data_IF_219455897924
#
_entry.id   IF_219455897924
#
_cell.length_a   1.000
_cell.length_b   1.000
_cell.length_c   1.000
_cell.angle_alpha   90.00
_cell.angle_beta   90.00
_cell.angle_gamma   90.00
#
_symmetry.space_group_name_H-M   'P 1'
#
loop_
_entity.id
_entity.type
_entity.pdbx_description
1 polymer ?
#
# COMPACT_ATOMS: atom_id res chain seq x y z
N UNK A 1 33.26 -13.77 6.08
CA UNK A 1 31.93 -12.99 4.79
C UNK A 1 30.66 -13.78 4.67
N UNK A 2 29.70 -14.43 5.38
CA UNK A 2 28.36 -15.28 5.31
C UNK A 2 28.18 -14.50 3.89
N UNK A 3 27.86 -15.19 3.09
CA UNK A 3 27.10 -15.23 1.95
C UNK A 3 25.52 -14.71 2.47
N UNK A 4 25.37 -12.95 2.34
CA UNK A 4 23.88 -12.84 2.42
C UNK A 4 23.29 -13.73 1.47
N UNK A 5 22.49 -14.30 1.63
CA UNK A 5 21.62 -14.97 0.09
C UNK A 5 20.73 -13.77 -0.11
N UNK A 6 20.92 -13.40 -1.33
CA UNK A 6 20.40 -11.83 -1.56
C UNK A 6 18.31 -12.17 -1.78
N UNK A 7 18.03 -11.91 -0.60
CA UNK A 7 16.31 -11.95 -0.49
C UNK A 7 15.62 -11.15 -1.56
N UNK A 8 14.80 -11.45 -2.13
CA UNK A 8 13.44 -11.04 -3.25
C UNK A 8 12.78 -9.85 -2.62
N UNK A 9 12.52 -8.95 -3.16
CA UNK A 9 11.37 -8.21 -2.06
C UNK A 9 10.56 -7.57 -3.37
N UNK A 10 9.06 -7.91 -3.00
CA UNK A 10 7.67 -6.96 -3.39
C UNK A 10 8.07 -5.73 -2.81
N UNK A 11 7.97 -4.37 -3.30
CA UNK A 11 7.29 -3.38 -2.74
C UNK A 11 6.29 -2.78 -3.05
N UNK A 12 5.14 -2.89 -1.85
CA UNK A 12 3.45 -2.88 -2.34
C UNK A 12 3.09 -1.65 -2.65
N UNK A 13 3.45 -0.25 -2.50
CA UNK A 13 3.77 0.81 -3.03
C UNK A 13 4.24 1.80 -2.79
N UNK A 14 4.66 2.55 -4.20
CA UNK A 14 5.57 3.39 -4.94
C UNK A 14 5.06 4.16 -5.30
N UNK A 15 4.92 5.83 -5.24
CA UNK A 15 4.71 7.13 -5.91
C UNK A 15 5.68 7.51 -6.52
N UNK A 16 6.12 7.35 -7.92
CA UNK A 16 6.64 7.90 -9.01
C UNK A 16 6.18 8.89 -9.29
N UNK A 17 4.32 9.49 -9.10
CA UNK A 17 3.76 10.69 -10.04
C UNK A 17 4.20 12.07 -8.80
N UNK A 18 4.44 12.08 -7.75
CA UNK A 18 5.03 13.54 -6.88
C UNK A 18 5.70 14.10 -8.04
N UNK A 19 6.65 13.80 -8.80
CA UNK A 19 7.46 15.08 -9.52
C UNK A 19 6.53 15.37 -10.67
N UNK A 20 5.56 14.75 -11.00
CA UNK A 20 4.15 15.30 -12.38
C UNK A 20 4.07 16.69 -11.69
N UNK A 21 3.48 16.65 -10.71
CA UNK A 21 3.13 18.40 -10.29
C UNK A 21 4.37 19.81 -10.65
N UNK A 22 3.54 20.66 -10.80
CA UNK A 22 4.82 22.13 -11.06
C UNK A 22 4.79 22.38 -9.29
N UNK A 23 3.46 22.34 -8.64
CA UNK A 23 3.95 22.49 -7.45
C UNK A 23 3.21 21.64 -6.20
N UNK A 24 4.07 20.95 -5.50
CA UNK A 24 3.34 20.34 -4.65
C UNK A 24 2.49 21.25 -3.65
N UNK A 25 1.60 20.80 -3.21
CA UNK A 25 0.21 21.51 -1.98
C UNK A 25 1.39 21.55 -1.07
N UNK A 26 0.73 22.90 -0.43
CA UNK A 26 1.67 23.29 1.06
C UNK A 26 1.38 22.35 2.42
N UNK A 27 0.00 21.43 2.36
CA UNK A 27 0.39 20.29 3.09
C UNK A 27 1.28 19.49 2.80
N UNK A 28 1.69 19.01 1.57
CA UNK A 28 2.30 17.75 1.58
C UNK A 28 4.38 18.32 1.58
N UNK A 29 4.30 19.44 1.48
CA UNK A 29 5.71 20.52 1.87
C UNK A 29 5.69 20.23 3.58
N UNK A 30 4.78 20.61 3.89
CA UNK A 30 4.72 20.38 5.68
C UNK A 30 5.04 18.75 5.79
N UNK A 31 4.62 17.97 5.22
CA UNK A 31 4.93 16.75 5.59
C UNK A 31 6.62 16.25 5.37
N UNK A 32 6.31 16.41 4.38
CA UNK A 32 7.94 16.61 4.10
C UNK A 32 8.95 17.01 5.14
N UNK A 33 8.57 18.55 5.20
CA UNK A 33 9.71 18.88 5.77
C UNK A 33 9.14 18.70 7.83
N UNK A 34 8.45 18.99 7.84
CA UNK A 34 7.63 18.56 9.73
C UNK A 34 7.75 17.05 9.92
N UNK A 35 7.47 16.00 8.98
CA UNK A 35 7.09 14.42 9.68
C UNK A 35 8.33 14.07 9.26
N UNK A 36 8.58 13.87 7.88
CA UNK A 36 9.29 13.17 7.61
C UNK A 36 10.74 13.16 7.46
N UNK A 37 11.26 15.07 7.78
CA UNK A 37 12.62 15.89 7.65
C UNK A 37 13.12 15.20 6.84
N UNK A 38 12.58 15.06 5.22
CA UNK A 38 12.86 14.61 3.80
C UNK A 38 13.52 16.05 3.09
N UNK A 39 14.25 15.45 2.05
CA UNK A 39 15.39 16.13 1.19
C UNK A 39 14.48 17.12 0.66
N UNK A 40 14.45 18.02 0.05
CA UNK A 40 13.92 18.78 -0.94
C UNK A 40 13.81 18.26 -2.77
N UNK A 41 14.08 17.51 -2.61
CA UNK A 41 14.32 16.51 -3.94
C UNK A 41 13.47 15.16 -3.67
N UNK A 42 12.69 14.98 -2.42
CA UNK A 42 11.99 13.87 -1.75
C UNK A 42 10.69 14.26 -3.27
N UNK A 43 10.14 14.91 -3.34
CA UNK A 43 9.05 15.13 -4.77
C UNK A 43 9.91 15.08 -6.33
N UNK A 44 10.85 15.51 -6.57
CA UNK A 44 11.27 15.65 -7.71
C UNK A 44 11.15 14.57 -8.59
N UNK A 45 11.11 15.21 -9.87
CA UNK A 45 10.66 13.92 -11.06
C UNK A 45 11.95 12.72 -11.01
N UNK A 46 11.25 11.60 -11.34
CA UNK A 46 11.92 10.14 -10.81
C UNK A 46 12.33 10.00 -12.60
N UNK A 47 13.31 9.05 -12.89
CA UNK A 47 13.93 8.68 -13.98
C UNK A 47 13.39 6.87 -13.79
N UNK A 48 13.39 6.72 -14.76
CA UNK A 48 12.80 4.88 -14.72
C UNK A 48 14.31 4.27 -14.61
N UNK A 49 15.43 4.59 -15.20
CA UNK A 49 16.97 3.93 -14.72
C UNK A 49 17.47 3.93 -13.32
N UNK A 50 17.01 5.50 -12.97
CA UNK A 50 17.48 5.53 -11.73
C UNK A 50 16.99 4.34 -10.55
N UNK A 51 15.23 4.86 -10.82
CA UNK A 51 14.96 4.00 -9.84
C UNK A 51 14.89 2.14 -9.80
N UNK A 52 14.98 2.07 -11.37
CA UNK A 52 15.46 0.53 -11.65
C UNK A 52 16.72 0.15 -10.61
N UNK A 53 17.58 1.00 -10.78
CA UNK A 53 19.57 0.85 -10.17
C UNK A 53 18.66 0.98 -8.45
N UNK A 54 17.87 1.83 -8.09
CA UNK A 54 18.08 1.88 -6.51
C UNK A 54 17.06 0.34 -5.90
N UNK A 55 16.48 -0.14 -7.04
CA UNK A 55 14.96 -1.59 -6.91
C UNK A 55 16.61 -2.61 -6.84
N UNK A 56 17.38 -2.74 -7.71
CA UNK A 56 18.36 -3.54 -8.30
C UNK A 56 19.03 -3.78 -6.87
N UNK A 57 19.57 -2.67 -6.84
CA UNK A 57 20.87 -2.33 -5.80
C UNK A 57 20.24 -3.28 -4.29
N UNK A 58 18.65 -2.78 -3.98
CA UNK A 58 17.86 -4.04 -3.32
C UNK A 58 17.38 -4.97 -2.76
N UNK A 59 17.59 -5.51 -4.53
CA UNK A 59 16.96 -6.63 -4.55
C UNK A 59 15.27 -6.77 -4.47
N UNK A 60 14.93 -5.41 -4.67
CA UNK A 60 13.59 -5.24 -5.14
C UNK A 60 13.22 -5.38 -6.39
N UNK A 61 12.34 -7.12 -6.36
CA UNK A 61 12.16 -7.67 -7.60
C UNK A 61 11.15 -7.01 -8.74
N UNK A 62 10.22 -6.39 -8.01
CA UNK A 62 8.49 -5.87 -8.20
C UNK A 62 8.22 -4.82 -7.52
N UNK A 63 7.55 -3.75 -7.90
CA UNK A 63 6.98 -2.50 -7.17
C UNK A 63 5.66 -2.24 -7.74
N UNK A 64 4.64 -2.38 -6.97
CA UNK A 64 3.71 -1.73 -7.41
C UNK A 64 3.78 0.02 -7.18
N UNK A 65 2.93 0.27 -8.34
CA UNK A 65 3.24 2.04 -8.53
C UNK A 65 2.01 2.22 -8.43
N UNK A 66 1.61 3.24 -7.67
CA UNK A 66 0.39 4.33 -7.18
C UNK A 66 -0.29 4.96 -8.86
N UNK A 67 -1.12 5.13 -8.98
CA UNK A 67 -2.31 5.52 -9.95
C UNK A 67 -3.47 5.61 -9.63
N UNK A 68 -3.91 6.75 -10.81
CA UNK A 68 -5.38 7.45 -10.35
C UNK A 68 -6.39 7.84 -11.32
N UNK A 69 -7.50 7.16 -10.98
CA UNK A 69 -8.73 7.39 -11.58
C UNK A 69 -9.02 8.11 -12.56
N UNK A 70 -9.36 9.54 -11.19
CA UNK A 70 -9.75 10.15 -11.71
C UNK A 70 -9.04 11.47 -12.49
N UNK A 71 -7.27 11.26 -11.98
CA UNK A 71 -6.28 11.78 -12.66
C UNK A 71 -4.91 11.19 -13.07
N UNK A 72 -5.16 10.72 -14.22
CA UNK A 72 -4.46 9.17 -14.66
C UNK A 72 -2.24 10.29 -14.37
N UNK A 73 -1.85 8.90 -13.67
CA UNK A 73 -0.29 9.22 -13.22
C UNK A 73 0.58 8.84 -14.80
N UNK A 74 1.02 9.53 -15.13
CA UNK A 74 1.72 9.33 -16.61
C UNK A 74 3.05 8.70 -16.42
N UNK A 75 3.96 8.92 -15.35
CA UNK A 75 5.25 8.22 -15.13
C UNK A 75 4.70 7.36 -14.85
N UNK A 76 3.90 6.96 -13.55
CA UNK A 76 3.01 5.28 -13.38
C UNK A 76 2.60 4.45 -14.31
N UNK A 77 2.36 4.93 -15.23
CA UNK A 77 1.60 4.15 -16.78
C UNK A 77 2.51 4.16 -16.98
N UNK A 78 3.33 4.60 -17.98
CA UNK A 78 4.72 4.61 -18.68
C UNK A 78 5.52 3.24 -18.06
N UNK A 79 5.62 3.79 -17.25
CA UNK A 79 6.71 2.66 -16.65
C UNK A 79 6.57 1.63 -16.29
N UNK A 80 5.29 0.93 -16.20
CA UNK A 80 4.21 0.05 -16.21
C UNK A 80 4.78 -0.66 -16.98
N UNK A 81 4.20 0.35 -18.53
CA UNK A 81 4.26 -0.38 -20.12
C UNK A 81 5.80 -0.93 -20.33
N UNK A 82 6.87 -0.09 -20.27
CA UNK A 82 8.12 -0.10 -20.55
C UNK A 82 8.81 -1.09 -20.11
N UNK A 83 7.81 -1.82 -18.67
CA UNK A 83 8.87 -3.09 -17.84
C UNK A 83 7.76 -3.63 -17.24
N UNK A 84 7.18 -4.17 -17.68
CA UNK A 84 5.65 -5.24 -16.72
C UNK A 84 6.08 -6.19 -16.46
N UNK A 85 7.28 -6.93 -16.93
CA UNK A 85 8.19 -7.56 -15.55
C UNK A 85 8.45 -6.71 -14.25
N UNK A 86 8.56 -5.42 -14.09
CA UNK A 86 9.24 -4.76 -12.63
C UNK A 86 8.26 -4.32 -12.15
N UNK A 87 6.94 -3.63 -13.11
CA UNK A 87 6.11 -2.78 -12.14
C UNK A 87 4.20 -3.61 -12.87
N UNK A 88 3.72 -3.64 -11.71
CA UNK A 88 2.20 -3.37 -11.44
C UNK A 88 1.44 -1.84 -11.34
N UNK A 89 0.26 -2.10 -11.25
CA UNK A 89 -0.41 -0.42 -10.68
C UNK A 89 -1.51 -1.46 -9.61
N UNK A 90 -1.45 0.50 -8.76
CA UNK A 90 -2.78 0.39 -7.96
C UNK A 90 -3.54 1.43 -8.21
N UNK A 91 -4.77 1.04 -8.24
CA UNK A 91 -5.95 2.26 -8.83
C UNK A 91 -6.26 3.51 -7.35
N UNK A 92 -5.93 4.41 -7.23
CA UNK A 92 -6.72 5.39 -6.39
C UNK A 92 -7.20 6.03 -7.09
N UNK A 93 -8.11 7.27 -6.88
CA UNK A 93 -8.78 8.53 -7.32
C UNK A 93 -10.26 8.26 -7.17
N UNK A 94 -10.60 7.14 -6.35
CA UNK A 94 -11.92 6.08 -6.76
C UNK A 94 -12.99 7.42 -6.49
N UNK A 95 -13.98 7.91 -6.90
CA UNK A 95 -14.87 9.10 -5.76
C UNK A 95 -16.10 7.99 -6.10
N UNK A 96 -16.62 7.93 -4.85
CA UNK A 96 -17.57 6.90 -4.55
C UNK A 96 -19.06 7.61 -3.89
N UNK A 97 -18.85 8.62 -4.20
CA UNK A 97 -20.20 9.53 -4.23
C UNK A 97 -20.89 9.41 -5.48
N UNK A 98 -20.27 9.14 -6.54
CA UNK A 98 -20.71 9.07 -7.75
C UNK A 98 -20.29 7.65 -8.14
N UNK A 99 -20.77 6.75 -7.47
CA UNK A 99 -20.24 5.32 -7.85
C UNK A 99 -20.41 4.67 -9.50
N UNK A 100 -21.69 5.07 -9.90
CA UNK A 100 -21.22 4.17 -10.98
C UNK A 100 -20.31 4.74 -12.67
N UNK A 101 -20.23 6.15 -12.59
CA UNK A 101 -19.15 6.16 -13.77
C UNK A 101 -17.58 5.98 -13.07
N UNK A 102 -17.59 5.81 -11.95
CA UNK A 102 -15.92 5.15 -11.16
C UNK A 102 -16.17 3.76 -11.65
N UNK A 103 -16.82 2.80 -11.70
CA UNK A 103 -16.77 1.73 -11.43
C UNK A 103 -17.12 1.09 -12.49
N UNK A 104 -17.82 1.72 -13.55
CA UNK A 104 -17.35 1.68 -15.10
C UNK A 104 -15.97 1.66 -15.88
N UNK A 105 -15.40 3.09 -15.06
CA UNK A 105 -13.73 3.08 -15.45
C UNK A 105 -12.93 2.06 -14.34
N UNK A 106 -13.19 1.38 -13.25
CA UNK A 106 -12.55 0.74 -12.77
C UNK A 106 -12.46 -0.35 -13.81
N UNK A 107 -13.74 -0.58 -13.80
CA UNK A 107 -13.46 -2.06 -15.06
C UNK A 107 -12.90 -2.38 -15.93
N UNK A 108 -13.05 -0.59 -16.78
CA UNK A 108 -12.35 -0.52 -17.83
C UNK A 108 -10.75 -0.64 -17.77
N UNK A 109 -10.02 -0.09 -16.94
CA UNK A 109 -8.58 0.16 -16.90
C UNK A 109 -8.08 -1.15 -15.85
N UNK A 110 -8.78 -2.00 -15.84
CA UNK A 110 -8.66 -3.13 -14.82
C UNK A 110 -8.25 -4.35 -15.54
N UNK A 111 -9.26 -4.04 -16.99
CA UNK A 111 -9.31 -5.18 -18.46
C UNK A 111 -7.80 -4.55 -19.19
N UNK A 112 -7.58 -3.45 -18.99
CA UNK A 112 -6.61 -2.51 -20.11
C UNK A 112 -4.95 -2.54 -19.04
N UNK A 113 -4.97 -2.35 -18.13
CA UNK A 113 -3.76 -2.07 -17.53
C UNK A 113 -3.54 -2.80 -16.13
N UNK A 114 -2.14 -3.23 -15.89
CA UNK A 114 -1.97 -3.79 -15.17
C UNK A 114 -1.87 -3.54 -13.35
N UNK A 115 -3.38 -3.59 -13.15
CA UNK A 115 -3.67 -3.01 -12.00
C UNK A 115 -3.88 -4.11 -11.83
N UNK A 116 -3.35 -4.58 -10.01
CA UNK A 116 -3.24 -5.30 -9.25
C UNK A 116 -4.09 -5.03 -7.81
N UNK A 117 -4.51 -4.01 -7.08
CA UNK A 117 -5.11 -3.55 -6.42
C UNK A 117 -5.87 -1.91 -6.71
N UNK A 118 -7.45 -1.98 -5.77
CA UNK A 118 -7.62 -0.61 -5.82
C UNK A 118 -7.50 -0.26 -4.38
N UNK A 119 -7.29 1.32 -4.28
CA UNK A 119 -7.35 2.20 -2.92
C UNK A 119 -7.49 3.38 -2.66
N UNK A 120 -7.94 3.15 -1.29
CA UNK A 120 -9.17 4.27 -0.96
C UNK A 120 -8.03 4.85 0.39
N UNK A 121 -8.32 6.27 0.77
CA UNK A 121 -7.80 6.90 1.98
C UNK A 121 -9.42 8.05 2.18
N UNK A 122 -9.59 6.86 3.59
CA UNK A 122 -10.77 7.33 4.11
C UNK A 122 -10.81 8.58 4.25
N UNK A 123 -9.71 9.31 5.04
CA UNK A 123 -9.03 10.63 5.56
C UNK A 123 -9.01 11.70 4.67
N UNK A 124 -8.94 11.11 3.34
CA UNK A 124 -8.48 12.28 2.19
C UNK A 124 -9.63 12.50 1.01
N UNK A 125 -10.70 11.79 1.35
CA UNK A 125 -12.03 12.48 1.08
C UNK A 125 -12.91 14.12 1.06
N UNK A 126 -11.86 15.24 1.16
CA UNK A 126 -12.43 16.51 1.71
C UNK A 126 -13.29 16.32 2.67
N UNK A 127 -14.36 16.89 3.05
CA UNK A 127 -15.30 17.28 4.42
C UNK A 127 -15.90 16.55 4.30
N UNK A 128 -16.28 15.31 3.55
CA UNK A 128 -17.28 14.00 3.92
C UNK A 128 -15.99 13.00 4.20
N UNK A 129 -15.20 12.71 5.41
CA UNK A 129 -15.05 11.49 5.68
C UNK A 129 -15.55 10.60 6.20
N UNK A 130 -15.89 9.73 5.59
CA UNK A 130 -16.45 8.25 5.79
C UNK A 130 -16.06 6.67 5.78
N UNK A 131 -16.29 6.33 7.37
CA UNK A 131 -15.25 5.07 7.76
C UNK A 131 -15.89 3.97 7.32
N UNK A 132 -14.61 3.15 6.29
CA UNK A 132 -14.91 1.68 5.66
C UNK A 132 -15.85 0.92 5.54
N UNK A 133 -16.70 1.18 6.74
CA UNK A 133 -17.88 0.27 7.42
C UNK A 133 -19.28 1.44 7.06
N UNK A 134 -19.55 2.45 6.42
CA UNK A 134 -20.23 3.40 5.81
C UNK A 134 -20.58 2.05 4.37
N UNK A 135 -22.11 2.75 3.98
CA UNK A 135 -22.93 1.94 2.90
C UNK A 135 -22.02 2.89 1.77
N UNK A 136 -21.67 4.03 1.42
CA UNK A 136 -20.94 4.51 0.30
C UNK A 136 -20.07 3.51 -0.74
N UNK A 137 -19.25 2.69 0.33
CA UNK A 137 -18.44 1.98 0.23
C UNK A 137 -18.89 0.78 -0.38
N UNK A 138 -19.88 0.16 -0.28
CA UNK A 138 -20.69 -1.03 -0.71
C UNK A 138 -20.43 -1.39 -2.17
N UNK A 139 -20.64 -0.24 -2.76
CA UNK A 139 -20.64 -0.64 -4.65
C UNK A 139 -19.36 -0.89 -4.98
N UNK A 140 -18.47 -0.53 -4.65
CA UNK A 140 -16.58 -0.79 -4.44
C UNK A 140 -16.81 -1.97 -3.91
N UNK A 141 -16.76 -2.29 -2.72
CA UNK A 141 -16.56 -3.46 -2.63
C UNK A 141 -17.35 -4.90 -2.81
N UNK A 142 -17.98 -4.93 -3.62
CA UNK A 142 -18.87 -5.87 -4.54
C UNK A 142 -18.23 -5.81 -6.17
N UNK A 143 -17.61 -4.84 -6.53
CA UNK A 143 -17.25 -4.54 -7.24
C UNK A 143 -15.77 -5.30 -7.47
N UNK A 144 -15.00 -5.05 -6.32
CA UNK A 144 -13.48 -5.97 -6.59
C UNK A 144 -13.75 -7.32 -5.88
N UNK A 145 -14.93 -7.52 -5.46
CA UNK A 145 -15.19 -8.94 -4.92
C UNK A 145 -15.69 -9.64 -6.64
N UNK A 146 -16.27 -9.11 -7.48
CA UNK A 146 -16.58 -9.19 -8.99
C UNK A 146 -15.50 -9.41 -9.67
N UNK A 147 -14.79 -8.24 -9.65
CA UNK A 147 -13.24 -7.95 -10.41
C UNK A 147 -12.18 -9.49 -9.23
N UNK A 148 -12.36 -9.74 -8.90
CA UNK A 148 -11.45 -10.58 -7.93
C UNK A 148 -10.24 -9.63 -8.00
N UNK A 149 -10.46 -8.56 -6.99
CA UNK A 149 -9.54 -7.36 -7.17
C UNK A 149 -9.51 -7.19 -5.95
N UNK A 150 -7.80 -7.45 -5.09
CA UNK A 150 -7.57 -6.89 -3.68
C UNK A 150 -8.22 -5.02 -3.42
N UNK A 151 -8.64 -4.73 -2.65
CA UNK A 151 -8.41 -3.32 -1.90
C UNK A 151 -7.70 -3.32 -0.81
N UNK A 152 -7.31 -2.27 -0.80
CA UNK A 152 -5.91 -1.64 0.22
C UNK A 152 -7.15 -0.19 0.53
N UNK A 153 -6.90 -0.46 1.35
CA UNK A 153 -7.49 1.23 2.57
C UNK A 153 -6.46 1.02 3.23
N UNK A 154 -6.32 2.24 3.46
CA UNK A 154 -5.89 3.63 4.24
C UNK A 154 -6.21 3.37 6.08
N UNK A 155 -5.41 3.02 6.48
CA UNK A 155 -5.74 3.27 8.16
C UNK A 155 -4.05 3.54 9.04
N UNK A 156 -4.87 4.04 10.21
CA UNK A 156 -4.24 4.87 11.20
C UNK A 156 -4.28 6.03 11.31
N UNK A 157 -3.52 6.79 11.74
CA UNK A 157 -3.72 8.26 11.71
C UNK A 157 -2.39 8.66 10.65
N UNK A 158 -3.17 9.48 10.00
CA UNK A 158 -2.49 10.17 8.65
C UNK A 158 -1.20 10.88 9.17
N UNK A 159 -0.33 10.50 8.22
CA UNK A 159 0.76 11.93 8.55
C UNK A 159 0.34 13.47 8.02
N UNK A 160 -0.24 13.49 7.27
CA UNK A 160 -0.89 14.48 6.78
C UNK A 160 -1.72 15.43 8.20
N UNK A 161 -1.64 17.05 8.55
CA UNK A 161 -2.65 17.32 9.73
C UNK A 161 -4.21 17.44 9.58
N UNK A 162 -4.74 15.84 9.02
CA UNK A 162 -6.31 15.86 8.88
C UNK A 162 -6.91 14.82 9.62
N UNK A 163 -8.18 15.20 9.79
CA UNK A 163 -8.88 14.07 10.95
C UNK A 163 -8.38 12.88 10.36
N UNK A 164 -8.29 11.44 11.31
CA UNK A 164 -8.26 10.45 11.20
C UNK A 164 -9.07 9.35 11.95
N UNK A 165 -9.87 9.41 12.40
CA UNK A 165 -10.37 8.35 13.16
C UNK A 165 -11.22 7.75 12.31
N UNK A 166 -11.66 7.95 11.28
CA UNK A 166 -12.30 6.84 10.17
C UNK A 166 -11.02 6.37 9.42
N UNK A 167 -10.18 6.04 9.57
CA UNK A 167 -9.33 5.14 9.37
C UNK A 167 -8.77 4.19 10.61
N UNK A 168 -9.31 4.31 11.36
CA UNK A 168 -9.36 3.25 12.90
C UNK A 168 -9.76 1.89 12.27
N UNK A 169 -8.82 0.79 12.46
CA UNK A 169 -9.25 -0.31 11.47
C UNK A 169 -10.19 -1.21 12.40
N UNK A 170 -11.09 -0.64 13.34
CA UNK A 170 -11.88 -1.23 14.10
C UNK A 170 -13.58 -1.30 12.97
N UNK A 171 -13.62 0.13 12.00
CA UNK A 171 -14.34 -0.36 10.79
C UNK A 171 -14.51 -0.79 9.55
N UNK A 172 -13.14 -2.26 10.06
CA UNK A 172 -12.99 -3.52 8.80
C UNK A 172 -14.03 -4.66 9.46
N UNK A 173 -14.18 -4.02 10.73
CA UNK A 173 -14.92 -5.37 10.95
C UNK A 173 -15.97 -5.83 10.77
N UNK A 174 -16.74 -4.85 10.62
CA UNK A 174 -17.96 -5.14 9.78
C UNK A 174 -18.11 -5.61 8.53
N UNK A 175 -17.04 -4.66 8.01
CA UNK A 175 -16.79 -4.85 6.31
C UNK A 175 -16.67 -6.48 5.94
N UNK A 176 -15.60 -6.94 7.14
CA UNK A 176 -15.02 -8.41 6.41
C UNK A 176 -15.78 -9.24 7.03
N UNK A 177 -17.23 -9.51 8.13
CA UNK A 177 -18.45 -10.08 7.82
C UNK A 177 -19.19 -10.36 6.48
N UNK A 178 -19.24 -8.89 6.34
CA UNK A 178 -20.51 -8.54 5.40
C UNK A 178 -19.88 -8.88 4.05
N UNK A 179 -18.44 -8.89 3.81
CA UNK A 179 -18.13 -9.23 1.98
C UNK A 179 -16.89 -10.52 2.38
N UNK A 180 -16.93 -11.87 3.11
CA UNK A 180 -15.70 -12.12 2.99
C UNK A 180 -15.36 -12.81 2.21
N UNK A 181 -15.32 -12.13 1.03
CA UNK A 181 -14.58 -13.14 -0.27
C UNK A 181 -14.20 -12.00 -0.71
N UNK A 182 -14.36 -10.31 -0.14
CA UNK A 182 -13.01 -9.20 -0.34
C UNK A 182 -11.93 -9.38 0.28
N UNK A 183 -10.73 -9.27 -0.46
CA UNK A 183 -9.45 -9.23 -0.13
C UNK A 183 -9.36 -8.20 -0.07
N UNK A 184 -9.16 -7.83 1.60
CA UNK A 184 -8.99 -6.33 2.03
C UNK A 184 -7.51 -6.63 2.60
N UNK A 185 -6.41 -5.26 2.18
CA UNK A 185 -4.96 -5.02 2.87
C UNK A 185 -5.51 -3.95 3.81
N UNK A 186 -5.13 -3.58 5.14
CA UNK A 186 -5.06 -2.12 5.44
C UNK A 186 -3.13 -1.82 5.25
N UNK A 187 -2.61 -0.40 4.40
CA UNK A 187 -2.07 0.19 4.33
C UNK A 187 -1.69 1.23 5.07
N UNK A 188 -0.39 1.78 5.36
CA UNK A 188 0.31 2.58 6.08
C UNK A 188 0.11 2.01 7.92
N UNK A 189 0.33 0.90 7.94
CA UNK A 189 0.30 0.16 9.05
C UNK A 189 -0.99 0.67 9.59
N UNK A 190 -1.74 1.17 10.99
CA UNK A 190 -1.97 0.99 12.17
C UNK A 190 -2.06 2.18 13.70
N UNK A 191 -1.01 2.70 13.33
CA UNK A 191 -0.91 3.58 14.47
C UNK A 191 -1.93 4.57 14.68
N UNK A 192 -2.10 4.55 16.41
CA UNK A 192 -1.84 3.85 17.39
C UNK A 192 -3.15 2.91 17.72
N UNK A 193 -3.66 2.18 17.15
CA UNK A 193 -4.41 1.24 16.82
C UNK A 193 -3.75 -0.21 16.43
N UNK A 194 -2.62 -0.55 16.36
CA UNK A 194 -2.20 -1.77 15.67
C UNK A 194 -2.41 -2.64 16.75
N UNK A 195 -3.11 -3.19 18.11
CA UNK A 195 -3.29 -4.12 18.12
C UNK A 195 -5.24 -4.35 17.92
N UNK A 196 -5.65 -3.38 17.45
CA UNK A 196 -7.41 -3.53 16.99
C UNK A 196 -6.55 -4.14 15.96
N UNK A 197 -5.83 -3.38 14.58
CA UNK A 197 -5.46 -4.58 13.26
C UNK A 197 -4.99 -5.89 13.65
N UNK A 198 -3.89 -6.05 14.69
CA UNK A 198 -3.82 -7.36 14.93
C UNK A 198 -4.77 -8.03 15.37
N UNK A 199 -5.83 -8.01 15.89
CA UNK A 199 -6.70 -8.50 16.60
C UNK A 199 -7.89 -9.01 15.72
N UNK A 200 -7.72 -8.24 14.35
CA UNK A 200 -8.86 -8.30 13.02
C UNK A 200 -8.12 -9.12 12.43
N UNK A 201 -7.28 -9.28 12.29
CA UNK A 201 -6.10 -10.35 11.42
C UNK A 201 -6.34 -11.35 11.70
N UNK A 202 -6.58 -11.65 13.36
CA UNK A 202 -6.32 -12.90 14.04
C UNK A 202 -8.19 -13.57 13.90
N UNK A 203 -8.97 -12.08 13.51
CA UNK A 203 -10.33 -12.95 13.55
C UNK A 203 -10.87 -12.97 11.85
N UNK A 204 -10.20 -12.51 10.74
CA UNK A 204 -10.58 -12.49 9.46
C UNK A 204 -9.55 -12.90 8.56
N UNK A 205 -9.76 -13.85 7.77
CA UNK A 205 -9.21 -14.52 7.08
C UNK A 205 -8.36 -13.89 5.53
N UNK A 206 -9.55 -13.07 5.33
CA UNK A 206 -9.63 -12.15 4.35
C UNK A 206 -8.74 -11.22 4.14
N UNK A 207 -8.26 -10.43 5.58
CA UNK A 207 -7.62 -9.09 5.78
C UNK A 207 -6.49 -9.46 5.95
N UNK A 208 -5.31 -8.11 5.09
CA UNK A 208 -4.04 -8.25 5.61
C UNK A 208 -3.51 -6.77 5.99
N UNK A 209 -2.53 -6.88 5.85
CA UNK A 209 -1.66 -5.21 6.59
C UNK A 209 -0.37 -5.18 5.41
N UNK A 210 -0.12 -3.82 5.20
CA UNK A 210 0.76 -3.27 4.15
C UNK A 210 1.64 -2.83 5.25
N UNK A 211 2.86 -2.39 5.52
CA UNK A 211 3.47 -1.52 6.44
C UNK A 211 4.29 -0.38 5.73
N UNK A 212 3.46 0.41 4.73
CA UNK A 212 4.15 1.49 4.14
C UNK A 212 4.20 2.70 4.81
N UNK A 213 4.82 3.46 4.68
CA UNK A 213 5.45 4.46 5.25
C UNK A 213 6.18 3.93 6.85
N UNK A 214 6.42 3.12 7.40
CA UNK A 214 7.06 2.41 8.58
C UNK A 214 8.39 2.47 8.31
N UNK A 215 9.20 2.45 9.18
CA UNK A 215 10.34 1.78 9.17
C UNK A 215 10.26 0.53 9.93
N UNK A 216 10.55 -0.34 9.24
CA UNK A 216 11.08 -1.39 10.28
C UNK A 216 11.25 -1.78 11.52
N UNK A 217 12.67 -0.91 12.16
CA UNK A 217 12.94 -1.00 12.95
C UNK A 217 11.47 -0.14 14.15
N UNK A 218 11.30 0.48 13.32
CA UNK A 218 10.21 1.14 14.74
C UNK A 218 8.75 0.54 14.35
N UNK A 219 8.38 -0.83 13.84
CA UNK A 219 7.44 -1.60 13.91
C UNK A 219 6.97 -2.17 15.52
N UNK A 220 5.37 -2.02 15.98
CA UNK A 220 5.70 -2.55 16.92
C UNK A 220 5.57 -4.29 17.42
N UNK A 221 6.59 -4.25 18.39
CA UNK A 221 7.05 -5.73 18.89
C UNK A 221 5.60 -7.16 18.82
N UNK A 222 4.34 -6.18 19.30
CA UNK A 222 3.19 -6.86 19.12
C UNK A 222 2.83 -7.44 17.92
N UNK A 223 3.21 -6.79 17.02
CA UNK A 223 3.60 -6.93 15.28
C UNK A 223 4.27 -8.34 15.02
N UNK A 224 5.92 -8.04 15.37
CA UNK A 224 6.45 -8.80 15.23
C UNK A 224 6.35 -10.01 15.75
N UNK A 225 5.71 -10.34 17.42
CA UNK A 225 5.49 -11.37 17.34
C UNK A 225 3.87 -12.52 16.67
N UNK A 226 3.06 -11.32 16.36
CA UNK A 226 2.09 -11.99 15.37
C UNK A 226 2.51 -12.29 14.03
N UNK A 227 3.52 -11.90 13.76
CA UNK A 227 4.20 -11.92 12.59
C UNK A 227 4.72 -13.72 12.41
N UNK A 228 5.47 -13.49 13.90
CA UNK A 228 6.09 -15.13 14.34
C UNK A 228 5.60 -16.03 14.58
N UNK A 229 3.86 -15.78 14.66
CA UNK A 229 3.28 -17.03 15.83
C UNK A 229 2.16 -17.13 14.54
N UNK A 230 1.09 -16.37 14.67
CA UNK A 230 -0.08 -16.46 14.05
C UNK A 230 -0.41 -15.94 12.83
N UNK A 231 0.54 -14.54 12.41
CA UNK A 231 0.44 -14.45 11.43
C UNK A 231 1.29 -14.11 10.19
N UNK A 232 2.06 -15.27 10.01
CA UNK A 232 3.34 -15.23 9.23
C UNK A 232 3.04 -14.63 7.76
N UNK A 233 1.66 -15.01 6.93
CA UNK A 233 1.15 -14.80 5.95
C UNK A 233 0.26 -13.46 5.94
N UNK A 234 0.42 -12.43 6.35
CA UNK A 234 -0.61 -12.03 6.68
C UNK A 234 -0.18 -9.99 6.54
N UNK A 235 1.23 -10.24 6.81
CA UNK A 235 1.84 -8.75 7.13
C UNK A 235 2.65 -9.00 5.55
N UNK A 236 2.27 -7.17 5.02
CA UNK A 236 3.46 -7.42 3.79
C UNK A 236 4.27 -6.03 3.61
N UNK A 237 5.33 -6.18 3.20
CA UNK A 237 6.59 -4.94 3.04
C UNK A 237 5.78 -4.13 1.88
N UNK A 238 5.85 -2.86 2.24
CA UNK A 238 5.56 -1.60 1.51
C UNK A 238 6.79 -0.31 2.07
N UNK A 239 7.44 0.21 0.88
CA UNK A 239 8.08 1.78 1.67
C UNK A 239 7.07 2.68 1.19
N UNK A 240 6.37 3.18 0.43
CA UNK A 240 5.86 4.44 -0.18
C UNK A 240 6.86 5.32 -0.53
N UNK A 241 7.60 4.80 -0.77
CA UNK A 241 8.68 5.40 -2.39
C UNK A 241 7.34 6.70 -2.89
N UNK A 242 8.80 7.70 -3.06
CA UNK A 242 10.04 8.34 -2.03
C UNK A 242 10.43 9.13 -0.65
N UNK A 243 8.94 8.76 0.06
CA UNK A 243 8.57 9.42 1.33
C UNK A 243 10.01 8.80 2.28
N UNK A 244 10.24 7.27 2.23
CA UNK A 244 11.10 6.50 2.60
C UNK A 244 11.69 5.51 1.55
N UNK A 245 13.17 5.64 1.40
CA UNK A 245 13.96 5.39 0.49
C UNK A 245 13.91 3.56 1.26
N UNK A 246 13.85 3.19 -0.45
CA UNK A 246 14.14 1.83 -0.29
C UNK A 246 15.84 1.37 0.34
N UNK A 247 16.86 2.31 -0.18
CA UNK A 247 17.97 1.80 0.51
C UNK A 247 18.21 1.71 1.62
N UNK A 248 17.24 2.28 2.69
CA UNK A 248 17.48 2.59 3.98
C UNK A 248 15.89 1.30 4.67
N UNK A 249 14.57 1.05 3.91
CA UNK A 249 14.12 0.14 4.80
C UNK A 249 13.91 -1.20 4.38
N UNK A 250 14.57 -1.50 3.55
CA UNK A 250 15.15 -2.95 3.63
C UNK A 250 16.33 -3.76 3.85
N UNK A 251 17.74 -2.65 4.38
CA UNK A 251 17.90 -3.47 5.37
C UNK A 251 17.75 -2.98 6.51
N UNK A 252 16.86 -2.67 6.89
CA UNK A 252 15.77 -2.34 8.28
C UNK A 252 15.23 -3.12 8.67
N UNK A 253 14.53 -3.83 7.17
CA UNK A 253 13.51 -5.14 7.29
C UNK A 253 14.30 -6.60 7.40
N UNK A 254 15.49 -6.44 6.75
CA UNK A 254 16.47 -7.99 6.59
C UNK A 254 16.93 -7.73 8.20
N UNK A 255 17.18 -6.90 8.97
CA UNK A 255 17.70 -6.81 9.97
C UNK A 255 16.89 -7.19 11.03
N UNK A 256 15.12 -7.33 10.76
CA UNK A 256 14.01 -7.63 11.48
C UNK A 256 14.03 -9.48 13.11
N UNK A 257 14.43 -8.87 13.82
CA UNK A 257 13.99 -10.49 14.37
C UNK A 257 12.57 -11.32 14.20
N UNK A 258 13.14 -12.09 12.67
CA UNK A 258 11.93 -12.67 12.42
C UNK A 258 12.45 -14.14 11.87
N UNK A 259 11.88 -15.59 11.95
CA UNK A 259 12.24 -16.75 11.17
C UNK A 259 12.57 -16.11 9.87
N UNK A 260 13.35 -17.07 9.38
CA UNK A 260 13.50 -16.87 7.76
C UNK A 260 12.95 -16.96 6.73
N UNK A 261 12.39 -17.76 6.62
CA UNK A 261 10.58 -17.91 6.49
C UNK A 261 10.00 -17.20 6.59
N UNK A 262 9.70 -16.16 7.92
CA UNK A 262 8.57 -15.29 7.99
C UNK A 262 9.20 -14.32 7.44
N UNK A 263 10.20 -14.21 7.47
CA UNK A 263 10.72 -12.40 6.66
C UNK A 263 10.82 -12.63 5.62
N UNK A 264 10.86 -13.95 4.57
CA UNK A 264 10.66 -14.48 2.74
C UNK A 264 9.28 -13.93 2.80
N UNK A 265 8.26 -14.30 3.49
CA UNK A 265 6.71 -14.19 3.58
C UNK A 265 6.84 -12.44 3.65
N UNK A 266 6.94 -12.22 4.56
CA UNK A 266 6.97 -10.31 4.77
C UNK A 266 7.66 -9.68 3.52
N UNK A 267 8.73 -9.85 2.94
CA UNK A 267 9.51 -9.42 2.18
C UNK A 267 8.78 -9.44 0.53
N UNK A 268 8.71 -10.79 0.24
CA UNK A 268 7.74 -11.36 -1.05
C UNK A 268 6.75 -12.11 -0.82
N UNK A 269 6.67 -13.26 -0.49
CA UNK A 269 5.57 -14.36 -0.58
C UNK A 269 4.03 -13.87 -0.32
N UNK A 270 3.77 -13.29 0.28
CA UNK A 270 2.80 -12.18 0.75
C UNK A 270 2.29 -11.65 0.16
N UNK A 271 3.08 -10.85 -0.30
CA UNK A 271 2.66 -9.90 -1.58
C UNK A 271 2.18 -10.32 -2.59
N UNK A 272 3.25 -11.39 -3.35
CA UNK A 272 3.04 -12.29 -4.93
C UNK A 272 1.83 -12.76 -4.65
N UNK A 273 1.46 -13.52 -3.78
CA UNK A 273 0.34 -14.54 -3.30
C UNK A 273 -0.77 -13.55 -3.10
N UNK A 274 -0.65 -12.58 -2.96
CA UNK A 274 -1.97 -11.62 -2.58
C UNK A 274 -2.05 -10.90 -3.52
N UNK A 275 -1.32 -9.77 -4.39
CA UNK A 275 -1.31 -8.90 -5.43
C UNK A 275 -1.06 -9.85 -6.46
N UNK A 276 -0.58 -10.89 -6.82
CA UNK A 276 -0.26 -11.40 -8.47
C UNK A 276 -0.56 -13.09 -8.49
N UNK A 277 -1.39 -13.27 -8.13
CA UNK A 277 -2.24 -14.14 -8.13
C UNK A 277 -2.84 -14.04 -9.55
N UNK A 278 -2.92 -15.23 -10.28
CA UNK A 278 -3.77 -15.48 -11.47
C UNK A 278 -5.21 -15.09 -11.09
N UNK A 279 -6.37 -14.30 -11.93
CA UNK A 279 -7.56 -14.06 -12.37
C UNK A 279 -8.38 -14.83 -12.32
#
# INVERSE_FOLDING_TARGET
MTDRVRRTVIDGLVNVHFGEAEQQPGWMLKVRDDYFKGPASMFAPVDLGALLEEMDAQGVQKAILMDNIAKPHVTARRFAQARPDRFALAMGGLNLLTPMPTLRELTAVVADLPVVYAAVGPSFWGDAQYPPSDAVYYPLYTKCVELNLPLCINTGLPGPPIPGEVQNPIHLDRVCVRFPELRLCMIHGADPWWDVAIRLMIKYENLRLMTSAWSPKRLPESLLHYMRTRGPGKVMYASDWPVLKMGRLVPEALALDLPPDVLDNYLYNNADDFFFRER
#
